data_IF_727173632307
#
_entry.id   IF_727173632307
#
_cell.length_a   1.000
_cell.length_b   1.000
_cell.length_c   1.000
_cell.angle_alpha   90.00
_cell.angle_beta   90.00
_cell.angle_gamma   90.00
#
_symmetry.space_group_name_H-M   'P 1'
#
loop_
_entity.id
_entity.type
_entity.pdbx_description
1 polymer ?
#
# COMPACT_ATOMS: atom_id res chain seq x y z
N UNK A 1 -1.91 31.72 73.76
CA UNK A 1 -0.93 32.76 73.04
C UNK A 1 0.20 31.88 73.04
N UNK A 2 1.09 31.11 71.76
CA UNK A 2 2.04 31.15 71.37
C UNK A 2 2.22 30.34 69.66
N UNK A 3 2.41 31.27 68.89
CA UNK A 3 2.61 30.62 67.26
C UNK A 3 3.84 29.76 67.17
N UNK A 4 3.99 28.85 66.39
CA UNK A 4 5.34 28.44 65.81
C UNK A 4 4.60 27.48 64.92
N UNK A 5 4.46 27.96 63.23
CA UNK A 5 5.64 28.34 62.09
C UNK A 5 5.69 27.38 61.81
N UNK A 6 4.96 26.56 60.42
CA UNK A 6 5.99 26.12 59.24
C UNK A 6 6.88 24.85 59.76
N UNK A 7 6.89 23.53 59.36
CA UNK A 7 7.57 22.94 59.05
C UNK A 7 7.13 22.04 57.36
N UNK A 8 7.92 22.79 56.28
CA UNK A 8 7.96 22.39 55.16
C UNK A 8 7.68 20.62 54.69
N UNK A 9 7.39 19.89 54.43
CA UNK A 9 7.79 18.97 53.71
C UNK A 9 6.93 18.47 52.46
N UNK A 10 7.87 18.25 51.51
CA UNK A 10 7.97 17.85 50.11
C UNK A 10 6.61 17.78 49.30
N UNK A 11 6.76 18.18 48.11
CA UNK A 11 5.97 18.73 46.77
C UNK A 11 6.80 17.38 46.06
N UNK A 12 7.13 15.98 46.23
CA UNK A 12 7.07 15.48 44.99
C UNK A 12 6.64 15.06 43.89
N UNK A 13 7.61 16.37 42.99
CA UNK A 13 6.95 16.31 41.80
C UNK A 13 7.27 15.13 40.65
N UNK A 14 6.48 13.93 40.60
CA UNK A 14 6.67 12.88 39.42
C UNK A 14 6.68 13.43 38.12
N UNK A 15 8.08 13.54 37.77
CA UNK A 15 8.69 13.49 36.50
C UNK A 15 8.13 12.38 35.71
N UNK A 16 6.69 12.66 35.03
CA UNK A 16 6.74 11.71 33.45
C UNK A 16 7.76 12.13 32.38
N UNK A 17 8.81 11.12 32.59
CA UNK A 17 9.42 11.16 31.73
C UNK A 17 8.75 10.85 30.16
N UNK A 18 7.99 11.30 29.81
CA UNK A 18 7.80 11.08 28.16
C UNK A 18 8.29 10.29 27.18
N UNK A 19 8.64 8.64 26.84
CA UNK A 19 9.21 9.04 26.27
C UNK A 19 8.75 8.80 24.74
N UNK A 20 9.04 10.21 24.14
CA UNK A 20 8.41 9.85 22.69
C UNK A 20 9.44 9.15 21.76
N UNK A 21 8.77 7.72 21.78
CA UNK A 21 9.00 6.65 20.82
C UNK A 21 8.67 7.28 19.07
N UNK A 22 9.82 8.09 18.70
CA UNK A 22 10.01 8.60 17.29
C UNK A 22 10.30 7.00 16.37
N UNK A 23 8.64 6.49 16.10
CA UNK A 23 8.23 5.56 14.86
C UNK A 23 9.31 5.90 13.97
N UNK A 24 10.04 5.15 13.45
CA UNK A 24 10.93 5.24 12.10
C UNK A 24 9.99 5.36 11.37
N UNK A 25 9.68 5.63 10.06
CA UNK A 25 8.59 5.25 8.92
C UNK A 25 9.27 4.05 8.87
N UNK A 26 7.89 3.52 8.33
CA UNK A 26 8.34 2.07 7.74
C UNK A 26 8.70 2.25 6.19
N UNK A 27 9.98 1.85 5.86
CA UNK A 27 10.50 1.89 4.88
C UNK A 27 9.57 1.07 3.98
N UNK A 28 8.54 1.49 3.11
CA UNK A 28 7.88 0.28 2.14
C UNK A 28 8.88 -0.02 1.51
N UNK A 29 8.67 -0.95 1.06
CA UNK A 29 9.43 -1.98 -0.34
C UNK A 29 8.93 -1.24 -1.34
N UNK A 30 9.45 -0.71 -2.25
CA UNK A 30 9.76 0.04 -3.58
C UNK A 30 10.04 -1.27 -4.37
N UNK A 31 9.10 -1.62 -5.47
CA UNK A 31 9.54 -2.40 -6.77
C UNK A 31 9.39 -1.54 -7.71
N UNK A 32 9.40 -1.79 -8.84
CA UNK A 32 9.13 -0.81 -10.38
C UNK A 32 8.35 -1.90 -10.90
N UNK A 33 7.49 -1.01 -11.74
CA UNK A 33 6.34 -1.82 -12.17
C UNK A 33 6.95 -2.20 -13.48
N UNK A 34 6.15 -3.40 -13.80
CA UNK A 34 6.44 -4.07 -15.72
C UNK A 34 5.60 -3.36 -16.95
N UNK A 35 6.08 -3.28 -17.69
CA UNK A 35 4.79 -2.86 -18.94
C UNK A 35 4.35 -3.91 -19.18
N UNK A 36 3.00 -4.12 -18.87
CA UNK A 36 1.82 -5.66 -19.35
C UNK A 36 0.50 -5.22 -19.76
N UNK A 37 1.49 -3.82 -20.55
CA UNK A 37 -0.31 -3.22 -21.43
C UNK A 37 -0.53 -4.55 -22.57
N UNK A 38 -1.56 -4.42 -22.86
CA UNK A 38 -1.53 -5.40 -24.02
C UNK A 38 -1.54 -6.70 -23.52
N UNK A 39 -0.94 -7.33 -22.44
CA UNK A 39 -0.93 -8.47 -22.03
C UNK A 39 -2.01 -9.28 -21.76
N UNK A 40 -2.47 -10.50 -21.57
CA UNK A 40 -3.53 -11.24 -20.75
C UNK A 40 -3.20 -11.30 -19.12
N UNK A 41 -4.31 -10.61 -18.59
CA UNK A 41 -4.36 -10.86 -17.17
C UNK A 41 -3.35 -11.70 -16.48
N UNK A 42 -3.97 -12.99 -16.80
CA UNK A 42 -3.08 -14.19 -15.91
C UNK A 42 -1.22 -13.41 -15.77
N UNK A 43 -1.03 -13.35 -17.67
CA UNK A 43 0.55 -13.19 -17.88
C UNK A 43 0.77 -11.71 -17.01
N UNK A 44 0.16 -10.77 -16.72
CA UNK A 44 0.23 -9.39 -16.40
C UNK A 44 0.02 -9.89 -14.56
N UNK A 45 -0.69 -10.34 -13.99
CA UNK A 45 -0.87 -10.92 -12.73
C UNK A 45 0.63 -11.31 -12.05
N UNK A 46 0.81 -12.41 -13.12
CA UNK A 46 2.46 -13.27 -12.85
C UNK A 46 3.54 -12.22 -13.00
N UNK A 47 3.57 -11.47 -13.71
CA UNK A 47 4.76 -10.15 -13.78
C UNK A 47 4.62 -9.13 -12.75
N UNK A 48 3.65 -8.94 -11.98
CA UNK A 48 3.59 -8.02 -11.20
C UNK A 48 4.10 -8.63 -9.91
N UNK A 49 3.34 -9.72 -9.86
CA UNK A 49 3.99 -10.60 -8.38
C UNK A 49 5.64 -11.13 -8.42
N UNK A 50 6.14 -11.34 -9.82
CA UNK A 50 7.60 -11.67 -10.05
C UNK A 50 8.30 -10.04 -9.63
N UNK A 51 8.03 -9.02 -10.12
CA UNK A 51 8.52 -7.73 -10.00
C UNK A 51 8.38 -7.36 -8.80
N UNK A 52 7.46 -7.72 -7.69
CA UNK A 52 7.33 -7.33 -5.98
C UNK A 52 7.67 -8.74 -5.20
N UNK A 53 8.48 -9.38 -5.92
CA UNK A 53 9.05 -10.79 -4.89
C UNK A 53 7.89 -11.35 -4.28
N UNK A 54 6.23 -11.27 -5.24
CA UNK A 54 5.22 -12.08 -4.43
C UNK A 54 4.19 -11.23 -3.46
N UNK A 55 4.82 -9.99 -2.99
CA UNK A 55 4.48 -9.28 -1.88
C UNK A 55 3.36 -8.74 -2.04
N UNK A 56 2.95 -8.38 -3.73
CA UNK A 56 1.76 -7.28 -3.97
C UNK A 56 1.56 -8.13 -5.53
N UNK A 57 0.04 -8.74 -5.04
CA UNK A 57 -0.92 -9.27 -6.61
C UNK A 57 -1.73 -7.34 -6.76
N UNK A 58 -2.08 -6.96 -8.17
CA UNK A 58 -2.48 -6.09 -8.73
C UNK A 58 -4.09 -6.21 -8.44
N UNK A 59 -4.78 -5.14 -7.98
CA UNK A 59 -5.73 -5.03 -8.52
C UNK A 59 -6.55 -4.90 -9.50
N UNK A 60 -8.25 -5.13 -9.92
CA UNK A 60 -8.58 -5.40 -11.71
C UNK A 60 -9.81 -4.19 -11.33
N UNK A 61 -10.07 -3.71 -11.86
CA UNK A 61 -11.41 -3.04 -12.84
C UNK A 61 -11.55 -3.56 -14.35
N UNK A 62 -13.26 -3.46 -15.05
CA UNK A 62 -12.99 -3.44 -16.24
C UNK A 62 -12.98 -1.83 -16.59
N UNK A 63 -12.25 -2.05 -18.37
CA UNK A 63 -12.41 -1.01 -18.80
C UNK A 63 -14.20 -0.17 -19.12
N UNK A 64 -14.77 -1.28 -19.37
CA UNK A 64 -16.16 -0.74 -19.76
C UNK A 64 -17.29 -1.55 -19.67
N UNK A 65 -18.59 -1.40 -19.19
CA UNK A 65 -19.64 -2.44 -18.87
C UNK A 65 -19.86 -2.27 -17.03
N UNK A 66 -20.98 -3.25 -17.24
CA UNK A 66 -20.75 -3.58 -15.15
C UNK A 66 -19.54 -3.81 -14.70
N UNK A 67 -19.20 -4.08 -13.70
CA UNK A 67 -18.62 -4.14 -12.71
C UNK A 67 -18.34 -5.81 -12.80
N UNK A 68 -17.42 -6.45 -13.58
CA UNK A 68 -17.33 -8.09 -13.42
C UNK A 68 -16.21 -8.32 -12.32
N UNK A 69 -15.90 -9.30 -11.90
CA UNK A 69 -14.76 -10.20 -11.37
C UNK A 69 -14.14 -10.90 -12.12
N UNK A 70 -12.70 -10.43 -12.11
CA UNK A 70 -12.13 -11.28 -12.88
C UNK A 70 -11.84 -12.73 -12.77
N UNK A 71 -12.35 -13.91 -12.72
CA UNK A 71 -11.89 -14.87 -11.92
C UNK A 71 -11.21 -15.98 -12.71
N UNK A 72 -11.59 -15.79 -14.14
CA UNK A 72 -10.56 -16.38 -15.13
C UNK A 72 -9.58 -15.33 -15.67
N UNK A 73 -8.67 -14.99 -15.24
CA UNK A 73 -7.55 -14.75 -15.78
C UNK A 73 -7.41 -14.17 -17.37
N UNK A 74 -7.70 -15.41 -18.00
CA UNK A 74 -6.99 -15.86 -19.30
C UNK A 74 -8.36 -15.35 -20.25
N UNK A 75 -9.23 -14.47 -20.11
CA UNK A 75 -10.71 -14.05 -20.99
C UNK A 75 -10.54 -12.35 -21.19
N UNK A 76 -9.27 -11.98 -20.36
CA UNK A 76 -9.14 -10.47 -20.44
C UNK A 76 -7.54 -9.98 -20.55
N UNK A 77 -7.62 -8.61 -20.91
CA UNK A 77 -6.37 -8.41 -21.53
C UNK A 77 -6.44 -7.06 -20.90
N UNK A 78 -5.26 -6.83 -20.68
CA UNK A 78 -4.38 -5.52 -19.78
C UNK A 78 -4.82 -4.39 -20.50
N UNK A 79 -6.24 -3.39 -20.65
CA UNK A 79 -5.91 -2.02 -21.34
C UNK A 79 -5.27 -0.97 -20.80
N UNK A 80 -4.98 -0.51 -19.52
CA UNK A 80 -4.08 0.24 -18.85
C UNK A 80 -3.49 -0.42 -17.92
N UNK A 81 -2.73 0.39 -16.87
CA UNK A 81 -2.13 -0.16 -15.59
C UNK A 81 -1.90 1.26 -15.15
N UNK A 82 -1.45 1.29 -13.91
CA UNK A 82 -1.42 2.00 -13.17
C UNK A 82 -0.72 1.23 -11.74
N UNK A 83 0.80 1.82 -11.49
CA UNK A 83 1.56 3.04 -12.06
C UNK A 83 1.93 2.86 -13.34
N UNK A 84 2.38 3.65 -14.43
CA UNK A 84 2.87 3.42 -15.33
C UNK A 84 4.04 2.79 -15.47
N UNK A 85 4.53 1.92 -16.67
CA UNK A 85 5.46 1.05 -16.93
C UNK A 85 6.77 1.72 -16.29
N UNK A 86 7.89 1.53 -15.13
CA UNK A 86 9.23 1.87 -14.98
C UNK A 86 8.55 2.94 -13.30
N UNK A 87 7.75 3.00 -12.94
CA UNK A 87 7.44 3.45 -11.84
C UNK A 87 7.29 2.50 -10.75
N UNK A 88 7.12 3.57 -9.68
CA UNK A 88 7.48 2.78 -8.10
C UNK A 88 6.01 2.21 -7.48
N UNK A 89 5.53 0.42 -7.66
CA UNK A 89 5.32 -0.10 -7.29
C UNK A 89 5.07 -0.11 -5.44
N UNK A 90 4.08 0.47 -4.69
CA UNK A 90 3.85 0.84 -3.23
C UNK A 90 3.84 -0.34 -2.44
N UNK A 91 4.09 -1.51 -1.21
CA UNK A 91 3.50 -2.57 -0.47
C UNK A 91 2.37 -1.68 0.21
N UNK A 92 2.05 -0.55 0.24
CA UNK A 92 1.10 0.08 0.95
C UNK A 92 -0.14 0.09 -0.08
N UNK A 93 -0.06 0.21 -1.18
CA UNK A 93 -1.00 0.41 -3.18
C UNK A 93 -0.74 -0.32 -3.76
N UNK A 94 -1.92 -1.58 -3.91
CA UNK A 94 -1.70 -2.49 -4.94
C UNK A 94 -1.78 -1.39 -6.50
N UNK A 95 -0.82 -2.27 -7.69
CA UNK A 95 -1.16 -1.62 -8.75
C UNK A 95 -2.13 -2.33 -9.39
N UNK A 96 -3.20 -1.33 -9.72
CA UNK A 96 -4.43 -1.07 -10.78
C UNK A 96 -4.28 -1.55 -12.05
N UNK A 97 -4.86 -2.69 -12.76
CA UNK A 97 -4.86 -3.00 -14.10
C UNK A 97 -6.52 -3.11 -14.51
N UNK A 98 -6.43 -2.00 -14.67
CA UNK A 98 -7.90 -2.23 -16.37
C UNK A 98 -7.84 -2.85 -17.27
N UNK A 99 -9.00 -3.84 -17.07
CA UNK A 99 -9.31 -4.68 -18.03
C UNK A 99 -10.09 -4.31 -19.33
N UNK A 100 -10.22 -5.47 -20.35
CA UNK A 100 -11.60 -5.75 -21.45
C UNK A 100 -11.41 -7.02 -21.96
N UNK A 101 -12.33 -7.45 -22.42
CA UNK A 101 -12.18 -8.42 -23.30
C UNK A 101 -11.30 -8.24 -24.65
N UNK A 102 -10.88 -9.66 -24.93
CA UNK A 102 -9.51 -9.42 -26.07
C UNK A 102 -9.98 -8.70 -27.12
N UNK A 103 -9.70 -7.67 -27.71
CA UNK A 103 -9.81 -7.09 -28.56
C UNK A 103 -10.65 -5.77 -28.36
N UNK A 104 -10.99 -5.53 -26.84
CA UNK A 104 -11.64 -4.70 -26.69
C UNK A 104 -10.93 -3.10 -26.04
N UNK A 105 -9.88 -2.98 -25.85
CA UNK A 105 -8.75 -1.95 -25.78
C UNK A 105 -8.85 -1.20 -26.76
#
# INVERSE_FOLDING_TARGET
MKSYAARIIAVTSLLFATAVVAASPAMADEWEMPDVEGELLQSATEAVLKASDGAVAPETSVASGPPFEQINLTYWVVCSQSPEAGEEISGDTPPELEVARPNQC
#
